data_IF_514173977310
#
_entry.id   IF_514173977310
#
_cell.length_a   1.000
_cell.length_b   1.000
_cell.length_c   1.000
_cell.angle_alpha   90.00
_cell.angle_beta   90.00
_cell.angle_gamma   90.00
#
_symmetry.space_group_name_H-M   'P 1'
#
loop_
_entity.id
_entity.type
_entity.pdbx_description
1 polymer ?
#
# COMPACT_ATOMS: atom_id res chain seq x y z
N UNK A 1 -11.96 -7.95 40.84
CA UNK A 1 -12.51 -9.12 40.20
C UNK A 1 -12.76 -9.73 38.73
N UNK A 2 -14.33 -9.19 38.77
CA UNK A 2 -14.82 -9.84 37.43
C UNK A 2 -14.16 -8.85 36.04
N UNK A 3 -13.75 -7.28 36.53
CA UNK A 3 -13.27 -6.59 35.42
C UNK A 3 -11.62 -6.94 35.00
N UNK A 4 -11.05 -7.42 36.20
CA UNK A 4 -9.30 -8.00 35.61
C UNK A 4 -10.05 -9.15 35.07
N UNK A 5 -10.63 -10.14 35.47
CA UNK A 5 -10.74 -11.55 34.30
C UNK A 5 -10.94 -10.82 32.99
N UNK A 6 -12.33 -10.18 32.95
CA UNK A 6 -12.34 -9.22 31.49
C UNK A 6 -11.31 -8.63 30.55
N UNK A 7 -10.35 -8.09 31.12
CA UNK A 7 -9.55 -7.39 30.99
C UNK A 7 -8.64 -8.44 30.32
N UNK A 8 -7.67 -9.82 31.37
CA UNK A 8 -7.03 -10.97 30.69
C UNK A 8 -7.97 -11.70 29.67
N UNK A 9 -9.35 -12.13 29.42
CA UNK A 9 -10.13 -12.75 28.43
C UNK A 9 -9.65 -11.65 27.29
N UNK A 10 -10.24 -10.51 27.39
CA UNK A 10 -9.52 -9.64 26.15
C UNK A 10 -8.30 -9.96 25.70
N UNK A 11 -7.39 -9.49 26.05
CA UNK A 11 -5.75 -9.83 25.97
C UNK A 11 -5.85 -11.24 25.40
N UNK A 12 -6.28 -12.27 25.85
CA UNK A 12 -6.22 -13.44 25.58
C UNK A 12 -6.32 -13.80 24.23
N UNK A 13 -8.29 -13.11 23.83
CA UNK A 13 -8.62 -13.18 22.46
C UNK A 13 -7.58 -12.66 21.41
N UNK A 14 -6.97 -11.27 22.08
CA UNK A 14 -6.26 -10.28 21.11
C UNK A 14 -4.57 -11.25 20.45
N UNK A 15 -4.17 -11.90 21.41
CA UNK A 15 -3.18 -12.62 21.24
C UNK A 15 -3.29 -13.87 20.77
N UNK A 16 -4.70 -14.31 20.71
CA UNK A 16 -4.37 -15.40 19.92
C UNK A 16 -5.06 -15.14 18.50
N UNK A 17 -5.58 -13.88 18.20
CA UNK A 17 -6.16 -13.25 17.39
C UNK A 17 -4.84 -13.38 16.23
N UNK A 18 -3.56 -12.57 16.74
CA UNK A 18 -2.67 -12.31 16.23
C UNK A 18 -1.45 -12.90 16.52
N UNK A 19 -1.34 -13.72 16.95
CA UNK A 19 -0.84 -14.59 16.79
C UNK A 19 -0.64 -15.65 15.41
N UNK A 20 -1.63 -15.76 14.72
CA UNK A 20 -1.08 -16.22 13.03
C UNK A 20 -0.36 -15.61 12.39
N UNK A 21 -0.20 -14.16 12.30
CA UNK A 21 0.78 -12.96 11.33
C UNK A 21 2.02 -12.98 12.50
N UNK A 22 1.99 -12.98 13.73
CA UNK A 22 3.28 -12.97 14.57
C UNK A 22 4.24 -14.22 13.93
N UNK A 23 3.34 -15.33 13.94
CA UNK A 23 4.94 -16.44 14.06
C UNK A 23 4.73 -17.02 12.67
N UNK A 24 4.36 -16.38 12.01
CA UNK A 24 4.19 -16.86 10.08
C UNK A 24 5.58 -16.65 9.31
N UNK A 25 5.77 -17.75 8.99
CA UNK A 25 7.32 -17.61 7.81
C UNK A 25 6.60 -17.92 6.74
N UNK A 26 7.09 -16.78 5.67
CA UNK A 26 7.34 -16.65 4.71
C UNK A 26 8.62 -18.54 3.59
N UNK A 27 7.74 -19.36 3.13
CA UNK A 27 8.01 -20.06 2.68
C UNK A 27 7.29 -20.68 0.76
N UNK A 28 7.73 -21.38 0.27
CA UNK A 28 7.76 -21.81 -1.46
C UNK A 28 7.51 -20.56 -2.02
N UNK A 29 7.36 -20.74 -3.67
CA UNK A 29 6.60 -19.59 -4.27
C UNK A 29 5.05 -19.96 -4.23
N UNK A 30 4.48 -19.05 -4.19
CA UNK A 30 3.30 -18.03 -4.12
C UNK A 30 2.88 -18.46 -5.68
N UNK A 31 1.46 -19.15 -5.31
CA UNK A 31 0.14 -19.05 -6.57
C UNK A 31 -0.44 -18.33 -6.48
N UNK A 32 -1.03 -17.29 -7.70
CA UNK A 32 -2.35 -16.31 -7.81
C UNK A 32 -2.94 -16.54 -8.15
N UNK A 33 -4.21 -17.29 -8.42
CA UNK A 33 -5.27 -17.89 -9.31
C UNK A 33 -6.57 -16.98 -9.39
N UNK A 34 -6.69 -16.27 -10.23
CA UNK A 34 -7.68 -15.27 -11.39
C UNK A 34 -7.72 -13.76 -11.09
N UNK A 35 -7.77 -12.94 -10.56
CA UNK A 35 -8.26 -11.46 -10.83
C UNK A 35 -7.55 -10.64 -9.24
N UNK A 36 -7.03 -9.77 -9.41
CA UNK A 36 -7.08 -8.54 -7.98
C UNK A 36 -8.29 -8.79 -7.36
N UNK A 37 -9.96 -8.64 -8.42
CA UNK A 37 -11.26 -8.50 -8.09
C UNK A 37 -11.94 -9.42 -7.46
N UNK A 38 -10.75 -10.85 -8.12
CA UNK A 38 -11.99 -12.00 -8.29
C UNK A 38 -10.56 -13.29 -8.08
N UNK A 39 -9.90 -13.96 -7.38
CA UNK A 39 -9.10 -14.63 -6.86
C UNK A 39 -8.76 -15.09 -5.71
N UNK A 40 -7.66 -15.69 -5.40
CA UNK A 40 -6.80 -16.37 -4.18
C UNK A 40 -5.17 -16.82 -4.05
N UNK A 41 -4.91 -16.63 -3.26
CA UNK A 41 -3.58 -16.95 -3.18
C UNK A 41 -3.07 -18.19 -2.16
N UNK A 42 -1.99 -19.23 -2.94
CA UNK A 42 -1.22 -20.41 -2.18
C UNK A 42 0.07 -19.74 -2.02
N UNK A 43 0.52 -20.00 -0.60
CA UNK A 43 1.91 -20.03 -0.43
C UNK A 43 2.31 -18.10 -0.77
N UNK A 44 1.43 -17.87 0.35
CA UNK A 44 1.33 -16.00 0.34
C UNK A 44 2.62 -15.59 1.06
N UNK A 45 3.50 -14.51 0.95
CA UNK A 45 4.36 -13.55 1.40
C UNK A 45 3.65 -12.47 2.47
N UNK A 46 4.17 -12.73 3.98
CA UNK A 46 3.89 -11.47 4.67
C UNK A 46 5.21 -10.31 3.88
N UNK A 47 4.57 -9.10 4.58
CA UNK A 47 5.54 -8.31 4.10
C UNK A 47 6.31 -7.86 5.49
N UNK A 48 7.15 -7.24 5.32
CA UNK A 48 8.07 -7.01 6.94
C UNK A 48 6.89 -5.61 7.07
N UNK A 49 6.81 -6.00 8.73
CA UNK A 49 6.09 -4.69 9.23
C UNK A 49 6.96 -3.65 9.41
N UNK A 50 8.21 -3.33 9.16
CA UNK A 50 8.89 -2.15 9.30
C UNK A 50 10.55 -2.80 8.44
N UNK A 51 10.97 -2.30 7.69
CA UNK A 51 12.40 -1.88 6.97
C UNK A 51 12.85 -0.91 7.64
N UNK A 52 14.10 -0.44 7.12
CA UNK A 52 15.01 0.91 6.93
C UNK A 52 13.85 2.05 6.71
N UNK A 53 13.70 2.23 5.76
CA UNK A 53 12.85 3.76 5.27
C UNK A 53 11.13 3.18 4.88
N UNK A 54 11.21 2.24 5.48
CA UNK A 54 9.07 1.29 5.08
C UNK A 54 8.13 1.05 6.62
N UNK A 55 7.26 1.10 6.23
CA UNK A 55 6.77 0.49 7.44
C UNK A 55 5.31 -0.20 7.09
N UNK A 56 4.94 -0.59 7.67
CA UNK A 56 3.12 -0.99 7.55
C UNK A 56 2.39 -0.03 7.98
N UNK A 57 1.32 0.37 7.31
CA UNK A 57 0.81 1.62 8.22
C UNK A 57 -0.21 1.44 9.59
N UNK A 58 -0.65 0.21 9.74
CA UNK A 58 -1.20 0.01 10.57
C UNK A 58 -0.81 -1.31 11.91
N UNK A 59 -0.68 -1.43 12.66
CA UNK A 59 -0.55 -2.73 13.56
C UNK A 59 -1.65 -3.54 13.70
N UNK A 60 -3.07 -2.97 13.74
CA UNK A 60 -4.42 -3.03 13.43
C UNK A 60 -4.54 -4.32 12.08
N UNK A 61 -4.60 -3.63 11.12
CA UNK A 61 -4.64 -4.03 9.86
C UNK A 61 -3.24 -5.11 9.99
N UNK A 62 -2.23 -5.29 10.33
CA UNK A 62 -1.04 -5.98 10.23
C UNK A 62 -1.47 -7.27 10.92
N UNK A 63 -1.20 -7.27 12.51
CA UNK A 63 -1.00 -8.16 13.40
C UNK A 63 -2.65 -9.03 13.64
N UNK A 64 -4.00 -8.34 13.13
CA UNK A 64 -5.18 -8.53 13.93
C UNK A 64 -5.78 -8.58 12.33
N UNK A 65 -6.00 -8.21 11.14
CA UNK A 65 -6.69 -8.46 10.24
C UNK A 65 -6.16 -8.92 9.50
N UNK A 66 -4.89 -9.00 9.72
CA UNK A 66 -3.80 -9.68 8.33
C UNK A 66 -4.17 -9.42 7.04
N UNK A 67 -4.19 -8.16 6.72
CA UNK A 67 -4.08 -7.95 5.56
C UNK A 67 -2.74 -7.09 4.93
N UNK A 68 -1.75 -8.31 5.48
CA UNK A 68 -0.43 -7.92 4.84
C UNK A 68 0.26 -9.07 4.05
N UNK A 69 -0.42 -9.73 3.60
CA UNK A 69 0.05 -10.55 2.28
C UNK A 69 -0.05 -10.37 1.29
N UNK A 70 1.12 -11.14 0.24
CA UNK A 70 1.26 -11.06 -1.50
C UNK A 70 1.60 -12.09 -1.62
N UNK A 71 1.77 -11.87 -2.91
CA UNK A 71 2.19 -13.19 -4.10
C UNK A 71 4.06 -12.92 -3.90
N UNK A 72 4.83 -13.68 -3.81
CA UNK A 72 6.19 -13.92 -3.55
C UNK A 72 6.78 -13.08 -4.50
N UNK A 73 6.90 -12.44 -5.50
CA UNK A 73 7.30 -11.67 -6.38
C UNK A 73 7.05 -10.64 -6.65
N UNK A 74 5.59 -10.15 -6.00
CA UNK A 74 5.30 -8.46 -5.33
C UNK A 74 6.33 -8.09 -4.29
N UNK A 75 5.83 -9.52 -3.23
CA UNK A 75 6.66 -9.31 -2.03
C UNK A 75 8.29 -8.76 -2.36
N UNK A 76 9.35 -9.25 -3.50
CA UNK A 76 10.25 -9.35 -3.47
C UNK A 76 10.42 -7.71 -4.48
N UNK A 77 9.35 -7.49 -5.39
CA UNK A 77 8.81 -6.34 -5.88
C UNK A 77 9.01 -4.97 -4.94
N UNK A 78 8.48 -4.93 -3.95
CA UNK A 78 7.93 -4.25 -2.91
C UNK A 78 9.19 -3.77 -2.08
N UNK A 79 10.06 -5.07 -1.58
CA UNK A 79 11.19 -4.92 -1.29
C UNK A 79 12.62 -3.85 -1.85
N UNK A 80 12.76 -4.45 -3.18
CA UNK A 80 13.60 -4.02 -4.38
C UNK A 80 13.54 -2.50 -4.08
N UNK A 81 12.18 -2.29 -4.46
CA UNK A 81 11.55 -0.63 -4.94
C UNK A 81 11.96 0.10 -3.60
N UNK A 82 11.40 0.09 -2.70
CA UNK A 82 12.19 0.30 -0.97
C UNK A 82 13.27 0.43 -0.79
N UNK A 83 14.15 -0.29 -1.55
CA UNK A 83 16.10 -0.50 -1.58
C UNK A 83 16.45 0.83 -2.43
N UNK A 84 15.65 0.88 -3.52
CA UNK A 84 16.39 1.79 -4.77
C UNK A 84 15.84 3.26 -4.39
N UNK A 85 14.76 3.51 -3.49
CA UNK A 85 13.93 4.56 -2.88
C UNK A 85 14.99 5.14 -1.72
N UNK A 86 16.03 4.13 -1.45
CA UNK A 86 16.58 4.66 -0.06
C UNK A 86 18.03 6.06 -1.03
N UNK A 87 18.25 5.41 -1.88
CA UNK A 87 18.86 6.27 -2.70
C UNK A 87 18.21 7.51 -3.40
N UNK A 88 17.22 6.87 -4.22
CA UNK A 88 16.27 8.02 -5.20
C UNK A 88 15.80 8.99 -4.16
N UNK A 89 15.03 8.86 -3.03
CA UNK A 89 14.34 9.29 -1.45
C UNK A 89 14.87 9.38 -0.82
N UNK A 90 16.23 10.09 -0.71
CA UNK A 90 16.69 10.03 0.94
C UNK A 90 16.27 10.63 1.81
N UNK A 91 16.03 9.89 3.00
CA UNK A 91 15.04 10.42 4.50
C UNK A 91 13.87 10.24 3.98
N UNK A 92 13.63 9.77 2.97
CA UNK A 92 11.74 9.56 2.99
C UNK A 92 11.02 8.04 3.94
N UNK A 93 10.44 8.05 4.85
CA UNK A 93 10.09 6.94 5.24
C UNK A 93 8.46 6.76 4.45
N UNK A 94 8.67 5.40 3.76
CA UNK A 94 7.48 5.37 3.48
C UNK A 94 6.30 4.65 4.30
N UNK A 95 4.66 4.41 3.93
CA UNK A 95 3.71 3.66 4.58
C UNK A 95 3.59 2.89 2.77
N UNK A 96 3.34 1.27 3.50
CA UNK A 96 3.02 0.31 2.82
C UNK A 96 1.23 0.11 3.52
N UNK A 97 0.27 -0.13 2.54
CA UNK A 97 -0.94 0.07 3.59
C UNK A 97 -1.82 -0.92 3.09
N UNK A 98 -2.64 -1.43 2.78
CA UNK A 98 -3.41 -2.69 2.55
C UNK A 98 -2.81 -3.47 1.36
N UNK A 99 -2.58 -4.82 1.79
CA UNK A 99 -2.89 -5.99 0.62
C UNK A 99 -3.58 -6.92 0.61
N UNK A 100 -3.60 -8.23 0.08
CA UNK A 100 -4.26 -9.64 0.62
C UNK A 100 -4.26 -10.02 2.13
N UNK A 101 -5.39 -11.07 2.18
CA UNK A 101 -5.06 -11.78 3.33
C UNK A 101 -4.24 -13.11 2.68
N UNK A 102 -3.83 -13.74 3.98
CA UNK A 102 -3.08 -15.05 3.51
C UNK A 102 -3.74 -16.03 2.54
N UNK A 103 -5.13 -16.22 2.46
CA UNK A 103 -5.60 -16.99 1.32
C UNK A 103 -5.70 -16.51 0.35
N UNK A 104 -5.53 -14.99 0.52
CA UNK A 104 -6.41 -14.03 -1.11
C UNK A 104 -7.77 -14.13 -0.82
N UNK A 105 -8.81 -13.42 -1.35
CA UNK A 105 -9.90 -13.94 -1.44
C UNK A 105 -10.87 -12.52 -0.96
N UNK A 106 -11.82 -12.76 -0.16
CA UNK A 106 -12.22 -11.26 0.04
C UNK A 106 -11.71 -10.20 1.57
N UNK A 107 -11.60 -9.44 0.81
CA UNK A 107 -11.18 -8.10 2.19
C UNK A 107 -12.26 -7.53 2.60
N UNK A 108 -11.70 -7.14 3.81
CA UNK A 108 -13.22 -6.07 4.26
C UNK A 108 -12.31 -5.19 3.70
N UNK A 109 -13.70 -4.32 3.29
CA UNK A 109 -13.74 -3.03 2.63
C UNK A 109 -13.49 -3.12 1.30
N UNK A 110 -12.60 -3.63 0.78
CA UNK A 110 -11.94 -3.85 -0.82
C UNK A 110 -12.70 -5.16 -1.95
N UNK A 111 -12.50 -4.37 -2.95
CA UNK A 111 -12.96 -4.97 -4.14
C UNK A 111 -11.74 -5.80 -4.92
N UNK A 112 -10.64 -5.40 -4.38
CA UNK A 112 -9.22 -5.93 -5.10
C UNK A 112 -8.87 -6.33 -3.80
N UNK A 113 -7.33 -6.97 -4.28
CA UNK A 113 -6.40 -7.42 -3.40
C UNK A 113 -6.76 -8.76 -2.83
N UNK A 114 -7.58 -9.69 -3.98
CA UNK A 114 -7.78 -11.01 -3.48
C UNK A 114 -7.40 -12.14 -4.09
N UNK A 115 -6.08 -11.68 -4.85
CA UNK A 115 -5.31 -12.77 -5.11
C UNK A 115 -3.63 -12.25 -5.09
N UNK A 116 -3.46 -11.64 -4.08
CA UNK A 116 -1.73 -11.13 -3.66
C UNK A 116 -0.80 -10.52 -4.66
N UNK A 117 -2.08 -9.52 -5.83
CA UNK A 117 -0.84 -8.87 -7.02
C UNK A 117 -1.83 -7.56 -6.80
N UNK A 118 -2.09 -7.04 -5.08
CA UNK A 118 -2.23 -5.55 -5.59
C UNK A 118 -1.56 -5.55 -4.16
N UNK A 119 -1.39 -3.62 -4.32
CA UNK A 119 -0.69 -3.55 -2.65
C UNK A 119 -1.36 -1.81 -3.05
N UNK A 120 -1.31 -1.14 -1.99
CA UNK A 120 -1.97 -0.06 -1.84
C UNK A 120 -0.53 0.93 -0.82
N UNK A 121 -0.29 2.07 -1.22
CA UNK A 121 1.24 2.51 -0.79
C UNK A 121 0.05 4.20 -0.52
N UNK A 122 0.90 4.34 0.49
CA UNK A 122 0.21 5.92 1.29
C UNK A 122 1.16 7.24 0.08
N UNK A 123 0.30 7.99 0.45
CA UNK A 123 0.89 9.02 -0.49
C UNK A 123 1.86 9.82 0.58
N UNK A 124 2.95 9.98 -0.40
CA UNK A 124 4.01 10.58 0.59
C UNK A 124 3.42 12.36 1.28
N UNK A 125 3.31 12.80 2.57
CA UNK A 125 3.46 14.15 2.67
C UNK A 125 4.31 14.59 2.54
N UNK A 126 4.61 15.97 2.34
CA UNK A 126 5.17 17.67 2.44
C UNK A 126 4.52 19.05 3.42
N UNK A 127 5.36 19.41 4.27
CA UNK A 127 5.13 21.06 4.30
C UNK A 127 6.38 21.43 4.11
N UNK A 128 6.71 22.47 3.70
CA UNK A 128 7.95 23.69 3.41
C UNK A 128 8.93 22.95 2.80
N UNK A 129 8.46 22.00 2.05
CA UNK A 129 9.94 20.74 1.52
C UNK A 129 10.01 19.40 2.04
N UNK A 130 9.59 19.30 3.45
CA UNK A 130 9.89 18.18 4.35
C UNK A 130 8.88 17.23 4.77
N UNK A 131 9.06 15.68 4.78
CA UNK A 131 8.22 15.01 4.57
C UNK A 131 7.92 14.99 6.34
N UNK A 132 6.40 15.35 6.29
CA UNK A 132 5.19 15.42 7.30
C UNK A 132 4.95 13.60 7.84
N UNK A 133 5.74 13.16 9.24
CA UNK A 133 5.32 12.12 9.56
C UNK A 133 4.15 11.53 10.55
N UNK A 134 3.57 13.02 10.89
CA UNK A 134 2.58 12.85 12.12
C UNK A 134 1.23 11.89 11.76
N UNK A 135 0.93 12.20 10.12
CA UNK A 135 -0.20 12.09 9.83
C UNK A 135 -0.20 10.38 8.83
N UNK A 136 1.06 10.17 9.33
CA UNK A 136 0.91 8.88 8.72
C UNK A 136 1.66 7.67 9.91
N UNK A 137 1.41 8.22 10.83
CA UNK A 137 1.34 7.02 12.20
C UNK A 137 0.16 6.87 13.04
N UNK A 138 -0.86 7.45 12.40
CA UNK A 138 -2.30 7.47 13.22
C UNK A 138 -2.97 6.01 12.88
N UNK A 139 -2.42 4.75 12.12
CA UNK A 139 -3.12 3.61 11.66
C UNK A 139 -4.06 3.93 10.82
N UNK A 140 -5.25 3.17 11.17
CA UNK A 140 -6.56 3.40 10.57
C UNK A 140 -7.51 4.38 10.45
N UNK A 141 -6.99 5.24 11.45
CA UNK A 141 -7.34 6.59 11.26
C UNK A 141 -6.74 7.60 9.92
N UNK A 142 -5.81 7.28 9.14
CA UNK A 142 -5.71 7.70 8.16
C UNK A 142 -6.65 7.76 7.05
N UNK A 143 -7.93 6.89 6.98
CA UNK A 143 -8.76 6.28 6.06
C UNK A 143 -9.52 7.81 6.57
N UNK A 144 -9.37 8.53 7.28
CA UNK A 144 -10.38 10.12 7.71
C UNK A 144 -9.48 11.18 7.68
N UNK A 145 -8.43 10.97 7.10
CA UNK A 145 -7.70 12.49 6.30
C UNK A 145 -8.15 12.00 4.96
N UNK A 146 -8.83 13.68 4.31
CA UNK A 146 -9.19 14.09 3.04
C UNK A 146 -7.67 15.25 2.28
N UNK A 147 -7.92 14.53 1.42
CA UNK A 147 -7.15 15.41 0.38
C UNK A 147 -7.65 16.18 -0.53
N UNK A 148 -7.83 17.41 -0.69
CA UNK A 148 -8.28 17.91 -1.77
C UNK A 148 -8.09 17.63 -3.47
N UNK A 149 -8.37 18.36 -4.27
CA UNK A 149 -8.41 18.16 -5.80
C UNK A 149 -6.79 18.58 -6.23
N UNK A 150 -6.41 19.54 -5.25
CA UNK A 150 -4.76 20.23 -5.34
C UNK A 150 -4.45 19.24 -4.38
N UNK A 151 -4.72 18.10 -3.85
CA UNK A 151 -3.60 17.65 -2.93
C UNK A 151 -3.48 17.79 -1.28
N UNK A 152 -3.94 18.56 -1.36
CA UNK A 152 -4.00 19.60 0.14
C UNK A 152 -4.97 19.10 0.93
N UNK A 153 -4.12 18.93 2.61
CA UNK A 153 -4.70 18.05 3.57
C UNK A 153 -5.69 19.15 4.03
N UNK A 154 -7.16 18.73 4.23
CA UNK A 154 -8.36 19.08 4.34
C UNK A 154 -8.20 20.29 5.96
N UNK A 155 -7.35 19.13 6.57
CA UNK A 155 -7.25 19.33 8.10
C UNK A 155 -6.30 20.94 8.34
N UNK A 156 -5.35 20.73 7.23
CA UNK A 156 -3.92 21.62 7.35
C UNK A 156 -3.73 21.88 5.92
N UNK A 157 -4.13 22.87 5.34
CA UNK A 157 -3.96 23.09 4.09
C UNK A 157 -2.50 23.61 3.66
N UNK A 158 -1.38 23.34 4.74
CA UNK A 158 0.29 23.43 4.67
C UNK A 158 0.87 22.60 4.52
N UNK A 159 0.04 21.18 4.00
CA UNK A 159 0.38 19.79 4.09
C UNK A 159 -0.26 19.46 2.53
N UNK A 160 0.77 18.93 2.24
CA UNK A 160 0.39 18.86 0.62
C UNK A 160 0.83 17.24 0.46
N UNK A 161 0.61 16.42 -0.93
CA UNK A 161 0.97 15.39 -1.40
C UNK A 161 2.26 15.88 -1.96
N UNK A 162 3.43 14.86 -1.82
CA UNK A 162 4.55 14.88 -2.59
C UNK A 162 4.58 14.13 -4.01
N UNK A 163 3.91 14.17 -4.54
CA UNK A 163 3.79 13.74 -6.32
C UNK A 163 5.48 13.28 -6.85
N UNK A 164 6.20 14.22 -6.42
CA UNK A 164 7.62 13.78 -6.58
C UNK A 164 8.01 12.61 -6.18
N UNK A 165 7.76 12.74 -4.60
CA UNK A 165 8.80 11.34 -4.18
C UNK A 165 7.34 10.41 -4.43
N UNK A 166 6.41 10.30 -4.71
CA UNK A 166 5.07 9.38 -5.03
C UNK A 166 5.73 8.71 -6.36
N UNK A 167 6.19 9.90 -7.64
CA UNK A 167 6.34 9.32 -8.87
C UNK A 167 7.88 8.52 -8.76
N UNK A 168 9.03 9.05 -8.19
CA UNK A 168 9.96 8.40 -7.86
C UNK A 168 9.57 6.98 -7.32
N UNK A 169 9.38 6.59 -6.89
CA UNK A 169 8.63 5.25 -5.74
C UNK A 169 7.82 4.37 -6.92
N UNK A 170 6.77 5.09 -7.80
CA UNK A 170 6.71 4.35 -8.78
C UNK A 170 7.68 3.66 -10.10
N UNK A 171 8.28 4.80 -10.51
CA UNK A 171 9.64 4.37 -10.85
C UNK A 171 10.14 3.18 -10.43
N UNK A 172 10.56 3.15 -9.33
CA UNK A 172 10.96 2.13 -8.71
C UNK A 172 10.40 0.85 -8.66
N UNK A 173 9.23 0.58 -8.32
CA UNK A 173 8.13 -0.28 -8.02
C UNK A 173 8.63 -1.36 -9.54
N UNK A 174 8.21 -0.31 -10.78
CA UNK A 174 8.11 -0.56 -11.96
C UNK A 174 9.00 -0.94 -12.73
N UNK A 175 10.88 -0.54 -12.45
CA UNK A 175 11.72 -1.39 -12.52
C UNK A 175 11.72 -2.49 -11.76
N UNK A 176 11.48 -2.47 -10.50
CA UNK A 176 11.67 -3.97 -9.44
C UNK A 176 10.28 -4.63 -10.05
N UNK A 177 9.22 -4.73 -10.57
CA UNK A 177 8.11 -5.24 -11.15
C UNK A 177 8.77 -6.48 -12.26
N UNK A 178 9.28 -5.73 -13.50
CA UNK A 178 9.91 -6.43 -13.82
C UNK A 178 10.90 -7.12 -14.02
N UNK A 179 11.66 -6.72 -13.16
CA UNK A 179 13.10 -7.34 -12.97
C UNK A 179 12.37 -9.00 -12.00
N UNK A 180 11.75 -9.12 -11.45
CA UNK A 180 10.62 -10.00 -10.42
C UNK A 180 9.58 -10.42 -11.11
N UNK A 181 9.54 -10.23 -13.00
CA UNK A 181 8.40 -11.14 -13.84
C UNK A 181 7.08 -10.44 -13.58
N UNK A 182 7.19 -9.39 -13.15
CA UNK A 182 5.67 -8.91 -13.48
C UNK A 182 5.35 -7.55 -14.13
N UNK A 183 4.39 -6.89 -14.07
CA UNK A 183 4.44 -5.51 -14.52
C UNK A 183 2.73 -4.86 -14.04
N UNK A 184 3.36 -3.85 -13.99
CA UNK A 184 2.20 -3.24 -13.60
C UNK A 184 0.90 -2.75 -13.86
N UNK A 185 0.32 -3.30 -13.91
CA UNK A 185 -0.97 -3.25 -14.90
C UNK A 185 -2.42 -2.17 -14.96
N UNK A 186 -2.28 -1.90 -13.47
CA UNK A 186 -3.01 -0.28 -13.42
C UNK A 186 -2.59 0.27 -12.10
N UNK A 187 -2.55 1.61 -12.04
CA UNK A 187 -2.60 2.16 -10.88
C UNK A 187 -3.58 3.00 -10.82
N UNK A 188 -4.21 2.92 -9.48
CA UNK A 188 -5.88 4.32 -8.83
C UNK A 188 -5.32 5.12 -7.99
N UNK A 189 -5.69 6.41 -8.84
CA UNK A 189 -5.34 7.49 -7.57
C UNK A 189 -6.65 8.26 -8.17
N UNK A 190 -7.16 9.03 -7.01
CA UNK A 190 -8.19 9.86 -7.19
C UNK A 190 -8.22 10.86 -8.26
N UNK A 191 -9.12 10.79 -9.51
CA UNK A 191 -9.22 11.41 -10.99
C UNK A 191 -8.45 12.87 -11.06
N UNK A 192 -9.00 13.55 -9.82
CA UNK A 192 -8.84 15.11 -10.06
C UNK A 192 -6.97 15.56 -9.65
N UNK A 193 -6.22 14.25 -8.70
CA UNK A 193 -5.12 14.50 -8.45
C UNK A 193 -3.91 14.03 -9.45
N UNK A 194 -4.71 13.67 -10.66
CA UNK A 194 -4.07 12.79 -12.12
C UNK A 194 -2.89 13.98 -12.74
N UNK A 195 -4.01 14.88 -12.86
CA UNK A 195 -3.35 16.02 -13.48
C UNK A 195 -2.25 17.05 -12.74
N UNK A 196 -2.03 17.45 -12.08
CA UNK A 196 -1.04 17.63 -10.87
C UNK A 196 0.21 16.63 -10.62
N UNK A 197 0.06 15.17 -10.67
CA UNK A 197 0.89 14.17 -10.56
C UNK A 197 1.87 14.21 -12.12
N UNK A 198 0.74 14.52 -13.05
CA UNK A 198 1.66 14.26 -14.71
C UNK A 198 2.14 15.10 -14.73
N UNK A 199 1.78 16.61 -14.33
CA UNK A 199 2.60 17.34 -14.56
C UNK A 199 4.02 17.89 -13.94
N UNK A 200 4.19 16.61 -12.97
CA UNK A 200 5.31 16.71 -12.14
C UNK A 200 6.81 16.10 -13.20
N UNK A 201 8.13 16.17 -12.97
CA UNK A 201 8.91 15.33 -13.82
C UNK A 201 9.01 13.92 -14.32
N UNK A 202 8.80 13.30 -12.88
CA UNK A 202 8.40 12.04 -12.51
C UNK A 202 7.04 11.58 -12.90
N UNK A 203 5.89 12.30 -13.04
CA UNK A 203 4.41 11.86 -13.33
C UNK A 203 4.82 11.74 -15.30
N UNK A 204 5.91 12.62 -15.22
CA UNK A 204 5.79 12.51 -17.10
C UNK A 204 6.26 10.97 -17.65
N UNK A 205 7.64 11.36 -16.91
CA UNK A 205 7.94 9.69 -17.08
C UNK A 205 7.31 8.62 -17.05
N UNK A 206 6.18 8.48 -15.79
CA UNK A 206 5.31 6.97 -15.39
C UNK A 206 4.59 7.27 -16.68
N UNK A 207 3.96 8.40 -17.33
CA UNK A 207 3.33 8.87 -18.46
C UNK A 207 3.82 7.78 -19.86
N UNK A 208 5.30 8.40 -19.98
CA UNK A 208 6.22 7.33 -21.07
C UNK A 208 6.43 6.24 -20.89
N UNK A 209 6.38 5.88 -19.72
CA UNK A 209 6.60 4.07 -20.01
C UNK A 209 5.38 3.27 -20.04
N UNK A 210 4.11 4.29 -20.60
CA UNK A 210 2.87 3.35 -20.65
C UNK A 210 2.33 2.87 -19.53
N UNK A 211 2.66 3.69 -18.25
CA UNK A 211 1.73 2.80 -16.61
C UNK A 211 0.38 3.03 -16.89
N UNK A 212 -0.45 2.19 -17.34
CA UNK A 212 -2.06 2.93 -17.01
C UNK A 212 -2.50 3.03 -15.46
N UNK A 213 -2.93 4.70 -15.44
CA UNK A 213 -3.53 5.05 -14.61
C UNK A 213 -5.46 4.68 -14.98
N UNK A 214 -6.18 4.34 -14.09
CA UNK A 214 -7.54 4.25 -13.76
C UNK A 214 -8.26 5.55 -14.52
N UNK A 215 -9.11 5.65 -15.35
CA UNK A 215 -9.53 7.08 -16.21
C UNK A 215 -10.90 7.24 -15.75
N UNK A 216 -11.57 6.62 -15.16
CA UNK A 216 -13.21 6.49 -14.61
C UNK A 216 -13.11 5.35 -13.46
N UNK A 217 -13.78 6.43 -12.07
CA UNK A 217 -13.95 5.69 -11.09
C UNK A 217 -15.28 5.93 -10.16
N UNK A 218 -16.22 5.09 -10.12
CA UNK A 218 -16.91 5.07 -8.85
C UNK A 218 -16.95 6.24 -8.01
N UNK A 219 -17.71 7.13 -7.63
CA UNK A 219 -17.90 8.33 -6.79
C UNK A 219 -17.30 7.24 -5.63
N UNK A 220 -17.73 6.70 -4.91
CA UNK A 220 -17.14 6.39 -3.81
C UNK A 220 -15.49 5.55 -3.84
N UNK A 221 -14.94 4.71 -4.69
CA UNK A 221 -13.80 4.39 -5.42
C UNK A 221 -13.32 5.65 -5.51
N UNK A 222 -13.17 6.79 -6.05
CA UNK A 222 -12.85 8.11 -6.36
C UNK A 222 -12.46 8.65 -4.97
N UNK A 223 -13.59 9.18 -4.35
CA UNK A 223 -13.44 9.48 -2.74
C UNK A 223 -12.24 8.77 -1.71
N UNK A 224 -11.98 7.76 -2.18
CA UNK A 224 -11.34 7.30 -1.08
C UNK A 224 -9.87 6.43 -1.53
N UNK A 225 -9.40 7.00 -2.60
CA UNK A 225 -8.05 6.84 -3.59
C UNK A 225 -7.60 8.30 -3.12
N UNK A 226 -7.94 9.36 -2.35
CA UNK A 226 -7.04 11.11 -1.90
C UNK A 226 -5.83 10.11 -1.36
N UNK A 227 -5.52 9.54 -0.82
CA UNK A 227 -4.70 9.14 0.97
C UNK A 227 -3.42 8.33 0.25
N UNK A 228 -4.03 7.28 -0.78
CA UNK A 228 -3.31 6.23 -1.19
C UNK A 228 -3.00 6.06 -2.30
N UNK A 229 -2.38 5.48 -3.28
CA UNK A 229 -2.31 5.32 -4.61
C UNK A 229 -2.17 3.87 -4.74
N UNK A 230 -3.55 2.66 -5.43
CA UNK A 230 -3.54 1.19 -5.67
C UNK A 230 -2.77 0.78 -6.49
N UNK A 231 -2.03 0.07 -6.89
CA UNK A 231 -1.29 -0.92 -7.71
C UNK A 231 -1.53 -2.01 -7.86
N UNK A 232 -2.33 -2.62 -9.33
CA UNK A 232 -2.24 -4.01 -9.22
C UNK A 232 -1.55 -4.22 -10.46
N UNK A 233 -0.85 -5.84 -10.07
CA UNK A 233 0.33 -6.08 -11.04
C UNK A 233 -0.09 -7.67 -11.96
N UNK A 234 0.32 -7.97 -12.67
CA UNK A 234 -0.04 -9.20 -13.57
C UNK A 234 1.43 -10.00 -13.58
N UNK A 235 1.53 -11.11 -13.76
CA UNK A 235 2.63 -12.10 -14.23
C UNK A 235 2.79 -11.92 -15.49
N UNK A 236 4.33 -11.60 -15.60
CA UNK A 236 4.95 -11.67 -17.16
C UNK A 236 4.98 -13.10 -17.33
N UNK A 237 4.12 -13.90 -18.65
CA UNK A 237 4.03 -15.03 -19.02
C UNK A 237 5.35 -15.73 -19.64
#
# INVERSE_FOLDING_TARGET
KKKTLLILLIITILLIGCAPNIFYTNSGVSISTGTPGNGSLENAYQINYKTNNSRYFSPISYFLLGTCYVNSRLYQTIKDSYQECVKTCPGIDFRLMECSTKKGGKVLVHRTHRNGLSADFMVPKIKKGKQIKLYDRIGLWHYLLNFDDSGELSLNKKVTIDFDTMGKHLIALDNAAKKNGLVISKVILKIELKDDFFNTEYGKEIKRRGIYFAQSLSKSINMVHDDHYHVDFKLIK
#
